data_IF_040179400641
#
_entry.id   IF_040179400641
#
_cell.length_a   1.000
_cell.length_b   1.000
_cell.length_c   1.000
_cell.angle_alpha   90.00
_cell.angle_beta   90.00
_cell.angle_gamma   90.00
#
_symmetry.space_group_name_H-M   'P 1'
#
loop_
_entity.id
_entity.type
_entity.pdbx_description
1 polymer ?
#
# COMPACT_ATOMS: atom_id res chain seq x y z
N UNK A 1 5.07 -12.12 27.48
CA UNK A 1 5.33 -10.91 26.55
C UNK A 1 4.95 -11.17 25.34
N UNK A 2 4.30 -10.30 24.42
CA UNK A 2 3.63 -10.23 23.45
C UNK A 2 5.23 -9.63 22.68
N UNK A 3 5.66 -10.18 21.68
CA UNK A 3 6.98 -9.39 21.18
C UNK A 3 6.27 -8.18 20.12
N UNK A 4 6.96 -7.00 20.43
CA UNK A 4 6.62 -5.83 19.65
C UNK A 4 6.24 -6.71 18.06
N UNK A 5 5.21 -5.50 17.07
CA UNK A 5 5.53 -5.93 16.16
C UNK A 5 6.89 -5.81 15.66
N UNK A 6 7.36 -6.61 14.48
CA UNK A 6 8.55 -6.19 13.63
C UNK A 6 8.43 -4.45 13.16
N UNK A 7 9.09 -3.58 13.50
CA UNK A 7 9.08 -2.73 12.56
C UNK A 7 9.76 -2.77 11.21
N UNK A 8 9.47 -1.42 10.87
CA UNK A 8 9.27 -1.61 8.99
C UNK A 8 11.06 -1.19 8.68
N UNK A 9 11.50 -1.55 7.61
CA UNK A 9 12.50 -1.25 7.04
C UNK A 9 12.56 -0.49 6.25
N UNK A 10 13.34 0.46 6.55
CA UNK A 10 13.05 1.50 4.95
C UNK A 10 14.08 1.32 4.38
N UNK A 11 15.18 0.80 4.20
CA UNK A 11 16.30 0.23 3.37
C UNK A 11 15.41 -0.64 2.11
N UNK A 12 15.28 -1.41 2.22
CA UNK A 12 14.19 -3.08 1.62
C UNK A 12 12.62 -1.77 1.38
N UNK A 13 12.21 -0.65 1.96
CA UNK A 13 10.80 -0.30 1.32
C UNK A 13 11.76 0.82 0.45
N UNK A 14 12.89 1.24 0.35
CA UNK A 14 13.47 2.41 -0.56
C UNK A 14 13.55 2.04 -2.18
N UNK A 15 13.82 0.49 -1.99
CA UNK A 15 14.00 -0.14 -3.38
C UNK A 15 12.55 0.05 -4.16
N UNK A 16 11.71 0.42 -4.27
CA UNK A 16 10.08 0.28 -4.91
C UNK A 16 10.00 1.89 -4.82
N UNK A 17 10.88 2.91 -4.61
CA UNK A 17 10.25 4.73 -4.05
C UNK A 17 9.60 4.59 -5.34
N UNK A 18 9.88 4.58 -6.59
CA UNK A 18 9.52 4.91 -7.19
C UNK A 18 8.06 4.38 -7.91
N UNK A 19 7.57 3.62 -8.17
CA UNK A 19 6.50 2.77 -8.26
C UNK A 19 5.76 3.14 -7.15
N UNK A 20 5.86 3.59 -5.78
CA UNK A 20 5.13 4.43 -4.63
C UNK A 20 4.81 5.83 -5.13
N UNK A 21 5.91 6.77 -6.06
CA UNK A 21 5.16 7.62 -5.80
C UNK A 21 4.75 8.11 -7.07
N UNK A 22 4.25 7.23 -8.02
CA UNK A 22 3.15 7.30 -9.08
C UNK A 22 2.12 7.50 -8.73
N UNK A 23 2.09 6.58 -8.25
CA UNK A 23 0.06 6.62 -7.36
C UNK A 23 -0.20 8.43 -6.61
N UNK A 24 1.08 8.74 -5.86
CA UNK A 24 0.60 10.04 -5.31
C UNK A 24 0.58 11.03 -6.36
N UNK A 25 1.24 11.50 -7.39
CA UNK A 25 1.08 11.89 -8.14
C UNK A 25 -0.34 12.00 -8.87
N UNK A 26 -0.86 10.66 -9.43
CA UNK A 26 -1.80 10.51 -9.99
C UNK A 26 -2.91 11.05 -9.51
N UNK A 27 -2.96 10.85 -8.05
CA UNK A 27 -3.83 11.22 -6.90
C UNK A 27 -3.98 12.66 -6.90
N UNK A 28 -3.07 13.31 -6.87
CA UNK A 28 -2.91 15.03 -6.56
C UNK A 28 -3.24 15.67 -7.99
N UNK A 29 -2.61 15.10 -9.20
CA UNK A 29 -3.49 15.45 -10.40
C UNK A 29 -4.71 15.72 -10.20
N UNK A 30 -5.55 14.94 -9.69
CA UNK A 30 -7.20 15.23 -9.00
C UNK A 30 -7.94 15.57 -7.92
N UNK A 31 -6.80 16.74 -7.35
CA UNK A 31 -7.14 17.10 -6.41
C UNK A 31 -7.72 18.94 -7.11
N UNK A 32 -8.92 19.18 -6.97
CA UNK A 32 -9.33 20.41 -7.46
C UNK A 32 -8.32 21.52 -6.85
N UNK A 33 -9.11 22.39 -7.31
CA UNK A 33 -8.90 24.17 -6.55
C UNK A 33 -9.01 23.66 -5.34
N UNK A 34 -8.07 24.17 -4.64
CA UNK A 34 -8.80 24.30 -2.90
C UNK A 34 -8.74 26.05 -2.52
N UNK A 35 -9.50 26.22 -1.57
CA UNK A 35 -9.63 27.41 -1.00
C UNK A 35 -8.82 27.99 -0.79
N UNK A 36 -8.30 29.51 -0.69
CA UNK A 36 -7.21 29.98 -0.64
C UNK A 36 -6.62 29.76 0.74
N UNK A 37 -7.57 29.24 1.61
CA UNK A 37 -6.57 29.49 2.95
C UNK A 37 -7.01 28.15 3.65
N UNK A 38 -6.17 27.41 4.68
CA UNK A 38 -6.22 26.40 5.35
C UNK A 38 -5.03 25.34 5.09
N UNK A 39 -4.86 24.41 6.70
CA UNK A 39 -3.18 23.70 6.43
C UNK A 39 -3.70 22.50 5.50
N UNK A 40 -2.62 21.74 5.11
CA UNK A 40 -2.82 20.06 4.57
C UNK A 40 -2.30 19.61 5.58
N UNK A 41 -3.02 17.97 5.48
CA UNK A 41 -2.74 16.82 6.04
C UNK A 41 -2.43 15.74 5.36
N UNK A 42 -1.08 15.31 5.44
CA UNK A 42 -0.53 14.27 4.99
C UNK A 42 -0.53 12.73 5.61
N UNK A 43 -1.97 11.88 5.72
CA UNK A 43 -2.21 10.92 6.52
C UNK A 43 -1.35 9.50 5.78
N UNK A 44 -0.79 8.99 7.33
CA UNK A 44 0.32 7.87 6.47
C UNK A 44 1.72 8.27 5.33
N UNK A 45 1.88 9.67 6.00
CA UNK A 45 3.35 10.49 5.32
C UNK A 45 4.55 9.49 4.88
N UNK A 46 4.60 8.29 5.70
CA UNK A 46 6.00 7.11 5.94
C UNK A 46 7.47 8.76 6.09
N UNK A 47 7.65 8.48 5.50
CA UNK A 47 9.35 8.94 4.78
C UNK A 47 9.15 10.28 4.24
N UNK A 48 7.94 10.74 3.99
CA UNK A 48 7.55 12.68 3.60
C UNK A 48 7.97 12.07 1.92
N UNK A 49 7.78 11.38 1.41
CA UNK A 49 7.90 11.13 -0.66
C UNK A 49 7.01 12.37 -1.05
N UNK A 50 5.66 12.06 -0.55
CA UNK A 50 4.92 12.95 -0.90
C UNK A 50 5.05 14.63 -1.07
N UNK A 51 5.80 14.96 0.36
CA UNK A 51 5.28 15.76 0.88
C UNK A 51 6.27 17.32 0.03
N UNK A 52 7.02 16.94 -0.88
CA UNK A 52 7.77 17.79 -1.89
C UNK A 52 6.95 17.71 -3.08
N UNK A 53 5.90 17.26 -3.26
CA UNK A 53 4.97 17.38 -4.43
C UNK A 53 4.09 18.05 -3.96
N UNK A 54 3.35 18.00 -2.45
CA UNK A 54 2.62 18.90 -2.13
C UNK A 54 3.02 20.06 -1.58
N UNK A 55 4.15 20.39 -1.32
CA UNK A 55 4.75 21.88 -1.13
C UNK A 55 4.85 22.85 -2.52
N UNK A 56 5.84 21.79 -3.80
CA UNK A 56 5.36 22.52 -5.26
C UNK A 56 3.72 22.59 -5.72
N UNK A 57 2.88 21.83 -5.39
CA UNK A 57 1.70 22.24 -5.90
C UNK A 57 0.57 23.17 -4.73
N UNK A 58 0.66 23.46 -3.88
CA UNK A 58 0.42 24.65 -2.97
C UNK A 58 1.33 25.09 -2.37
N UNK A 59 2.22 26.08 -2.73
CA UNK A 59 3.10 26.91 -1.86
C UNK A 59 2.12 27.58 -0.81
N UNK A 60 3.12 27.84 -0.10
CA UNK A 60 2.99 28.98 1.41
C UNK A 60 1.43 28.06 2.39
N UNK A 61 1.00 26.89 1.82
CA UNK A 61 0.57 26.05 2.79
C UNK A 61 0.77 25.65 4.04
N UNK A 62 0.75 25.23 5.56
CA UNK A 62 1.52 24.77 6.57
C UNK A 62 0.61 22.98 6.05
N UNK A 63 2.55 22.25 5.82
CA UNK A 63 1.65 20.92 5.38
C UNK A 63 1.69 20.01 6.92
N UNK A 64 1.40 19.38 7.63
CA UNK A 64 0.90 18.35 8.35
C UNK A 64 1.35 16.98 8.49
N UNK A 65 2.40 16.11 8.68
CA UNK A 65 2.41 15.12 8.59
C UNK A 65 1.98 13.62 9.40
N UNK A 66 1.02 13.15 9.16
CA UNK A 66 0.59 12.14 10.35
C UNK A 66 0.94 11.03 9.93
N UNK A 67 1.42 9.71 10.59
CA UNK A 67 2.00 8.34 10.88
C UNK A 67 1.71 7.80 12.13
N UNK A 68 1.68 6.25 11.53
CA UNK A 68 1.40 5.21 13.15
C UNK A 68 2.14 4.93 13.22
N UNK A 69 3.77 5.06 12.66
CA UNK A 69 4.97 4.52 13.33
C UNK A 69 5.78 5.93 14.26
N UNK A 70 5.54 5.27 15.30
CA UNK A 70 6.87 6.33 15.81
C UNK A 70 8.15 6.92 15.41
N UNK A 71 9.00 5.59 14.42
CA UNK A 71 9.89 5.77 13.74
C UNK A 71 9.56 6.56 12.39
N UNK A 72 7.97 6.70 12.01
CA UNK A 72 7.80 7.81 10.92
C UNK A 72 7.82 8.71 11.33
N UNK A 73 7.07 8.79 12.52
CA UNK A 73 6.95 10.46 12.57
C UNK A 73 7.70 10.89 13.81
N UNK A 74 9.23 10.34 14.04
CA UNK A 74 10.06 11.33 14.46
C UNK A 74 10.75 12.19 13.32
N UNK A 75 9.92 12.42 12.58
CA UNK A 75 10.24 13.17 10.98
C UNK A 75 9.10 14.12 10.42
N UNK A 76 8.33 13.75 11.19
CA UNK A 76 6.45 14.08 10.51
C UNK A 76 5.79 14.27 11.73
N UNK A 77 5.71 15.68 11.87
CA UNK A 77 4.40 16.32 12.54
C UNK A 77 2.85 16.26 12.61
N UNK A 78 2.15 16.11 13.57
CA UNK A 78 1.11 15.98 13.78
C UNK A 78 -0.11 16.53 13.35
N UNK A 79 -1.83 16.18 13.09
CA UNK A 79 -2.55 16.89 12.34
C UNK A 79 -3.91 16.90 12.45
N UNK A 80 -5.12 17.70 11.97
CA UNK A 80 -6.40 17.37 12.56
C UNK A 80 -7.99 17.46 11.21
N UNK A 81 -8.77 17.85 11.75
CA UNK A 81 -10.03 17.82 10.55
C UNK A 81 -10.16 18.66 9.42
N UNK A 82 -11.05 18.07 8.87
CA UNK A 82 -11.40 19.17 7.91
C UNK A 82 -12.30 20.26 7.92
N UNK A 83 -12.24 21.43 7.09
CA UNK A 83 -13.16 22.63 6.87
C UNK A 83 -13.72 22.20 5.47
N UNK A 84 -14.67 23.34 5.61
CA UNK A 84 -15.98 23.15 4.36
C UNK A 84 -15.38 23.62 3.38
N UNK A 85 -15.74 22.92 2.40
CA UNK A 85 -14.41 23.26 1.16
C UNK A 85 -12.93 22.56 1.14
N UNK A 86 -12.95 21.89 2.35
CA UNK A 86 -11.83 21.13 2.24
C UNK A 86 -12.24 19.43 1.62
N UNK A 87 -11.07 19.23 1.04
CA UNK A 87 -11.16 17.67 0.24
C UNK A 87 -9.71 17.02 1.41
N UNK A 88 -10.29 15.58 1.04
CA UNK A 88 -10.00 14.45 1.76
C UNK A 88 -9.63 13.74 0.37
N UNK A 89 -8.02 13.37 -0.10
CA UNK A 89 -7.56 12.73 -1.09
C UNK A 89 -7.19 11.37 -0.42
N UNK A 90 -7.31 10.14 -0.94
CA UNK A 90 -6.90 8.89 -0.24
C UNK A 90 -6.56 8.15 -1.79
N UNK A 91 -5.34 7.22 -1.53
CA UNK A 91 -4.96 6.50 -2.32
C UNK A 91 -4.60 4.89 -1.52
N UNK A 92 -4.87 4.12 -1.67
CA UNK A 92 -4.83 2.78 -0.86
C UNK A 92 -4.47 1.23 -1.88
N UNK A 93 -3.44 1.01 -1.43
CA UNK A 93 -3.07 -0.41 -2.27
C UNK A 93 -4.77 -1.82 -1.80
N UNK A 94 -5.02 -2.34 -3.55
CA UNK A 94 -6.23 -3.27 -3.11
C UNK A 94 -5.76 -4.19 -3.53
N UNK A 95 -4.65 -5.28 -3.15
CA UNK A 95 -3.32 -6.64 -3.29
C UNK A 95 -4.58 -7.58 -2.53
N UNK A 96 -5.37 -7.32 -1.87
CA UNK A 96 -5.97 -8.45 -1.70
C UNK A 96 -5.88 -9.82 -2.07
N UNK A 97 -6.83 -9.88 -3.08
CA UNK A 97 -7.15 -10.67 -3.83
C UNK A 97 -6.08 -11.12 -5.04
N UNK A 98 -5.14 -10.26 -5.02
CA UNK A 98 -4.14 -10.87 -5.86
C UNK A 98 -3.14 -12.24 -5.76
N UNK A 99 -3.01 -13.20 -6.25
CA UNK A 99 -2.07 -14.26 -6.61
C UNK A 99 -0.97 -13.85 -5.61
N UNK A 100 -0.54 -12.70 -5.38
CA UNK A 100 0.73 -12.55 -4.67
C UNK A 100 0.61 -12.46 -3.43
N UNK A 101 -0.78 -11.87 -2.99
CA UNK A 101 -0.94 -12.00 -1.66
C UNK A 101 -2.18 -13.07 -1.22
N UNK A 102 -2.70 -13.32 -2.06
CA UNK A 102 -3.65 -14.59 -1.75
C UNK A 102 -2.78 -15.59 -1.54
N UNK A 103 -1.98 -16.38 -2.36
CA UNK A 103 -0.82 -17.65 -1.85
C UNK A 103 -0.58 -17.52 -0.48
N UNK A 104 0.25 -16.47 -0.40
CA UNK A 104 0.55 -16.53 1.10
C UNK A 104 -0.04 -16.14 2.05
N UNK A 105 -1.38 -16.43 2.21
CA UNK A 105 -2.49 -16.40 2.92
C UNK A 105 -2.98 -18.30 2.69
N UNK A 106 -3.32 -18.70 1.78
CA UNK A 106 -3.86 -20.12 1.57
C UNK A 106 -2.73 -21.08 1.53
N UNK A 107 -1.50 -20.50 1.39
CA UNK A 107 -0.05 -21.48 1.64
C UNK A 107 -0.03 -21.56 2.97
N UNK A 108 0.12 -20.34 3.71
CA UNK A 108 0.20 -20.65 5.79
C UNK A 108 -0.79 -20.98 5.90
N UNK A 109 -1.83 -20.85 5.95
CA UNK A 109 -3.23 -21.64 6.39
C UNK A 109 -3.26 -23.16 5.83
N UNK A 110 -2.73 -23.59 4.69
CA UNK A 110 -3.00 -24.57 4.15
C UNK A 110 -1.78 -26.01 4.97
N UNK A 111 -0.37 -25.14 5.44
CA UNK A 111 0.70 -25.75 5.66
C UNK A 111 1.03 -25.45 7.31
N UNK A 112 0.77 -24.30 8.13
CA UNK A 112 0.21 -24.50 9.21
C UNK A 112 -1.13 -24.19 10.29
N UNK A 113 -2.02 -24.94 9.81
CA UNK A 113 -3.41 -24.78 10.22
C UNK A 113 -3.57 -24.12 11.78
N UNK A 114 -2.43 -24.79 12.59
CA UNK A 114 -2.26 -24.15 14.03
C UNK A 114 -1.70 -22.90 13.99
N UNK A 115 -1.06 -22.35 13.49
CA UNK A 115 -0.98 -21.07 13.66
C UNK A 115 -1.50 -19.86 12.59
N UNK A 116 -1.71 -20.40 10.93
CA UNK A 116 -2.72 -19.32 10.74
C UNK A 116 -3.81 -19.78 10.09
N UNK A 117 -5.03 -18.99 10.35
CA UNK A 117 -6.67 -19.19 10.16
C UNK A 117 -6.41 -19.11 8.37
N UNK A 118 -7.38 -20.01 7.99
CA UNK A 118 -8.03 -19.81 6.99
C UNK A 118 -8.24 -18.60 6.63
N UNK A 119 -7.90 -17.90 5.73
CA UNK A 119 -8.92 -16.61 5.51
C UNK A 119 -10.18 -16.48 4.86
N UNK A 120 -11.45 -16.90 5.62
CA UNK A 120 -12.74 -16.03 5.30
C UNK A 120 -12.63 -14.55 5.68
N UNK A 121 -11.66 -13.84 5.68
CA UNK A 121 -11.39 -12.64 5.74
C UNK A 121 -11.92 -11.24 5.09
N UNK A 122 -12.88 -10.48 5.71
CA UNK A 122 -13.40 -9.53 4.48
C UNK A 122 -11.62 -8.50 4.47
N UNK A 123 -11.73 -8.28 3.44
CA UNK A 123 -10.20 -7.28 2.75
C UNK A 123 -10.31 -5.66 3.31
N UNK A 124 -9.24 -5.81 3.93
CA UNK A 124 -8.91 -4.33 4.88
C UNK A 124 -9.50 -3.63 3.87
N UNK A 125 -9.61 -2.97 2.91
CA UNK A 125 -9.82 -2.25 1.64
C UNK A 125 -11.24 -2.44 0.76
N UNK A 126 -11.95 -1.61 1.39
CA UNK A 126 -14.01 -1.58 0.52
C UNK A 126 -13.61 -1.79 -0.67
N UNK A 127 -14.36 -2.17 -1.85
CA UNK A 127 -14.34 -1.75 -3.38
C UNK A 127 -14.91 -0.31 -3.62
N UNK A 128 -14.51 0.26 -4.62
CA UNK A 128 -15.10 1.63 -4.73
C UNK A 128 -16.60 1.61 -5.03
N UNK A 129 -17.42 0.78 -5.04
CA UNK A 129 -18.63 1.37 -4.55
C UNK A 129 -19.16 1.02 -3.00
N UNK A 130 -18.47 0.33 -2.26
CA UNK A 130 -18.64 0.45 -0.85
C UNK A 130 -18.09 1.97 -0.39
N UNK A 131 -17.21 2.58 -0.92
CA UNK A 131 -16.28 3.43 -0.58
C UNK A 131 -17.29 4.31 -1.38
N UNK A 132 -17.67 4.91 -2.28
CA UNK A 132 -18.95 5.86 -2.98
C UNK A 132 -20.10 5.93 -2.05
N UNK A 133 -20.52 4.50 -1.89
CA UNK A 133 -21.77 4.75 -0.54
C UNK A 133 -21.29 5.21 0.42
N UNK A 134 -20.33 5.21 1.17
CA UNK A 134 -19.76 5.47 2.54
C UNK A 134 -19.85 7.20 2.70
N UNK A 135 -19.14 7.23 1.14
CA UNK A 135 -18.47 8.95 1.20
C UNK A 135 -19.64 9.79 0.99
N UNK A 136 -20.79 9.07 -0.26
CA UNK A 136 -21.71 10.25 -0.34
C UNK A 136 -22.71 11.38 0.24
N UNK A 137 -22.87 10.51 1.52
CA UNK A 137 -23.37 11.27 2.16
C UNK A 137 -22.90 12.26 3.14
N UNK A 138 -21.48 12.28 3.05
CA UNK A 138 -20.41 13.51 3.89
C UNK A 138 -19.75 15.08 2.28
N UNK A 139 -20.25 14.42 1.57
CA UNK A 139 -19.86 15.56 0.65
C UNK A 139 -20.07 15.13 -1.26
N UNK A 140 -19.29 15.29 -2.19
CA UNK A 140 -18.77 14.84 -3.20
C UNK A 140 -17.79 14.24 -3.56
N UNK A 141 -17.96 13.00 -3.42
CA UNK A 141 -16.83 11.99 -3.39
C UNK A 141 -16.78 11.71 -4.94
N UNK A 142 -15.75 11.30 -5.41
CA UNK A 142 -14.77 10.94 -6.78
C UNK A 142 -13.92 9.79 -6.28
N UNK A 143 -14.57 8.11 -6.55
CA UNK A 143 -13.75 6.92 -6.74
C UNK A 143 -13.06 6.55 -7.76
N UNK A 144 -12.27 5.77 -7.70
CA UNK A 144 -12.03 4.98 -9.06
C UNK A 144 -10.45 4.34 -8.73
N UNK A 145 -10.30 2.97 -9.98
CA UNK A 145 -9.28 1.97 -9.83
C UNK A 145 -8.37 2.57 -10.57
N UNK A 146 -6.90 2.32 -10.50
CA UNK A 146 -6.18 2.05 -11.33
C UNK A 146 -5.42 0.87 -11.09
N UNK A 147 -4.83 -0.05 -12.29
CA UNK A 147 -4.31 -1.21 -12.37
C UNK A 147 -2.89 -0.62 -13.13
N UNK A 148 -1.53 -0.67 -12.33
CA UNK A 148 -0.27 -0.27 -12.35
C UNK A 148 0.35 -1.41 -12.69
N UNK A 149 0.65 -1.33 -13.91
CA UNK A 149 1.79 -2.57 -14.83
C UNK A 149 3.23 -2.10 -14.44
N UNK A 150 3.79 -3.14 -12.98
CA UNK A 150 4.92 -2.64 -13.03
C UNK A 150 5.72 -3.92 -13.33
N UNK A 151 6.86 -3.40 -13.79
CA UNK A 151 7.88 -3.98 -14.72
C UNK A 151 8.91 -4.82 -13.40
N UNK A 152 9.28 -5.53 -12.77
CA UNK A 152 10.05 -6.36 -11.66
C UNK A 152 11.35 -6.75 -12.30
N UNK A 153 12.44 -6.35 -12.18
CA UNK A 153 13.50 -6.69 -12.84
C UNK A 153 14.00 -7.52 -12.35
N UNK A 154 14.89 -8.86 -13.33
CA UNK A 154 15.34 -10.17 -12.97
C UNK A 154 16.05 -9.77 -11.55
N UNK A 155 15.98 -10.87 -10.93
CA UNK A 155 17.12 -11.09 -9.39
C UNK A 155 18.27 -11.81 -9.50
N UNK A 156 18.94 -11.88 -8.66
CA UNK A 156 19.71 -12.76 -8.80
C UNK A 156 19.64 -14.66 -8.22
N UNK A 157 18.38 -14.12 -7.50
CA UNK A 157 17.84 -15.36 -6.69
C UNK A 157 16.26 -15.07 -6.39
N UNK A 158 15.79 -16.62 -6.68
CA UNK A 158 14.08 -16.68 -7.00
C UNK A 158 13.80 -15.25 -7.94
N UNK A 159 12.05 -15.55 -7.49
CA UNK A 159 10.98 -15.12 -8.38
C UNK A 159 10.84 -13.42 -7.81
N UNK A 160 10.88 -12.52 -9.13
CA UNK A 160 10.98 -10.95 -8.57
C UNK A 160 9.89 -10.49 -7.35
N UNK A 161 8.68 -11.26 -7.73
CA UNK A 161 7.41 -10.59 -7.02
C UNK A 161 7.51 -11.24 -5.89
N UNK A 162 7.96 -12.43 -5.31
CA UNK A 162 8.38 -12.97 -4.23
C UNK A 162 9.36 -11.74 -3.55
N UNK A 163 10.66 -11.37 -4.09
CA UNK A 163 11.61 -10.55 -3.48
C UNK A 163 10.38 -9.39 -3.13
N UNK A 164 9.47 -8.63 -3.95
CA UNK A 164 8.49 -7.60 -4.09
C UNK A 164 8.05 -7.89 -2.52
N UNK A 165 6.64 -9.10 -2.42
CA UNK A 165 5.90 -9.24 -1.65
C UNK A 165 7.08 -9.67 0.08
N UNK A 166 8.29 -10.13 -0.48
CA UNK A 166 9.07 -10.22 0.95
C UNK A 166 9.27 -9.18 1.71
N UNK A 167 9.52 -8.37 0.83
CA UNK A 167 9.17 -6.70 1.44
C UNK A 167 8.39 -6.20 1.78
N UNK A 168 6.84 -6.78 1.51
CA UNK A 168 5.54 -5.62 1.57
C UNK A 168 4.84 -6.45 2.23
N UNK A 169 4.76 -8.03 2.25
CA UNK A 169 3.91 -8.39 3.06
C UNK A 169 3.91 -9.69 3.55
N UNK A 170 5.11 -10.57 3.01
CA UNK A 170 5.75 -12.05 3.81
C UNK A 170 6.22 -12.24 5.26
N UNK A 171 6.57 -10.86 5.12
CA UNK A 171 7.88 -11.11 6.64
C UNK A 171 7.03 -11.35 7.81
N UNK A 172 5.23 -10.83 8.09
CA UNK A 172 4.67 -11.94 9.15
C UNK A 172 4.59 -12.94 8.90
N UNK A 173 4.48 -13.81 8.23
CA UNK A 173 4.17 -15.54 8.02
C UNK A 173 5.81 -16.00 8.54
N UNK A 174 6.75 -14.92 7.77
CA UNK A 174 8.21 -16.14 8.02
C UNK A 174 8.63 -15.96 9.51
N UNK A 175 8.30 -14.49 10.68
CA UNK A 175 8.51 -14.72 11.49
C UNK A 175 7.64 -15.55 12.44
N UNK A 176 6.63 -15.90 11.78
CA UNK A 176 5.77 -17.18 12.79
C UNK A 176 6.33 -18.74 12.58
N UNK A 177 7.12 -18.64 11.75
CA UNK A 177 7.54 -20.04 10.99
C UNK A 177 9.34 -20.14 11.41
N UNK A 178 9.48 -21.53 11.66
CA UNK A 178 11.05 -21.63 11.31
C UNK A 178 11.63 -21.44 9.89
N UNK A 179 13.20 -21.64 9.88
CA UNK A 179 13.62 -21.72 8.90
C UNK A 179 13.83 -23.02 7.80
N UNK A 180 13.62 -23.99 8.35
CA UNK A 180 13.16 -25.43 7.42
C UNK A 180 11.99 -25.00 6.48
N UNK A 181 11.05 -24.87 7.41
CA UNK A 181 9.23 -24.23 7.41
C UNK A 181 9.06 -23.05 6.00
N UNK A 182 10.04 -21.88 6.57
CA UNK A 182 10.31 -20.88 5.89
C UNK A 182 10.66 -21.31 4.32
N UNK A 183 11.61 -22.46 3.90
CA UNK A 183 12.10 -22.68 2.98
C UNK A 183 11.42 -23.59 1.98
N UNK A 184 10.17 -24.95 2.76
CA UNK A 184 9.51 -25.41 2.01
C UNK A 184 8.32 -23.85 1.72
N UNK A 185 7.96 -23.37 2.63
CA UNK A 185 6.89 -21.91 2.35
C UNK A 185 7.10 -21.62 0.81
N UNK A 186 8.60 -20.97 0.81
CA UNK A 186 8.76 -20.50 -0.61
C UNK A 186 9.00 -21.08 -1.44
N UNK A 187 9.32 -22.40 -1.21
CA UNK A 187 9.36 -23.16 -2.67
C UNK A 187 7.59 -22.87 -3.25
N UNK A 188 6.89 -23.64 -2.31
CA UNK A 188 5.69 -23.69 -3.03
C UNK A 188 4.87 -22.35 -3.30
N UNK A 189 5.13 -21.37 -2.52
CA UNK A 189 5.02 -20.00 -3.00
C UNK A 189 5.60 -19.65 -4.06
N UNK A 190 6.88 -19.50 -5.06
CA UNK A 190 7.64 -19.56 -6.15
C UNK A 190 7.04 -20.01 -7.23
N UNK A 191 6.46 -21.36 -7.00
CA UNK A 191 6.07 -22.71 -7.94
C UNK A 191 4.59 -22.13 -8.05
N UNK A 192 3.78 -21.67 -7.24
CA UNK A 192 2.72 -20.86 -7.93
C UNK A 192 2.50 -19.42 -8.11
N UNK A 193 3.78 -18.62 -8.03
CA UNK A 193 3.74 -17.27 -8.98
C UNK A 193 4.59 -17.57 -10.07
N UNK A 194 5.50 -18.59 -10.23
CA UNK A 194 5.96 -18.30 -11.52
C UNK A 194 4.65 -18.96 -12.77
N UNK A 195 3.52 -19.43 -12.41
CA UNK A 195 1.93 -19.74 -13.06
C UNK A 195 1.19 -18.34 -13.23
N UNK A 196 1.13 -17.62 -12.29
CA UNK A 196 0.70 -16.59 -12.21
C UNK A 196 0.82 -14.99 -12.72
N UNK A 197 2.41 -15.43 -12.55
CA UNK A 197 2.99 -14.28 -13.10
C UNK A 197 4.88 -14.58 -13.51
N UNK A 198 4.46 -15.05 -15.06
CA UNK A 198 5.20 -15.77 -15.72
C UNK A 198 6.44 -14.91 -15.79
N UNK A 199 7.80 -15.41 -15.98
CA UNK A 199 9.19 -14.64 -16.31
C UNK A 199 9.14 -14.50 -17.84
N UNK A 200 9.49 -13.35 -18.12
CA UNK A 200 9.72 -12.77 -19.47
C UNK A 200 11.08 -13.72 -20.08
N UNK A 201 11.39 -13.05 -21.27
CA UNK A 201 12.05 -13.77 -22.05
C UNK A 201 13.14 -13.31 -21.36
N UNK A 202 13.47 -11.86 -20.90
CA UNK A 202 14.55 -10.87 -20.35
C UNK A 202 14.62 -11.56 -18.69
N UNK A 203 14.07 -11.99 -17.96
CA UNK A 203 14.43 -12.50 -16.88
C UNK A 203 13.32 -11.36 -15.87
N UNK A 204 12.76 -10.57 -16.42
CA UNK A 204 11.98 -10.15 -15.59
C UNK A 204 10.33 -10.07 -15.68
N UNK A 205 9.69 -9.45 -14.56
CA UNK A 205 7.89 -10.04 -14.31
C UNK A 205 6.93 -8.89 -14.70
N UNK A 206 6.23 -8.82 -15.06
CA UNK A 206 5.33 -8.14 -15.12
C UNK A 206 4.38 -8.21 -14.26
N UNK A 207 4.06 -7.41 -12.68
CA UNK A 207 3.08 -7.63 -12.18
C UNK A 207 2.23 -5.97 -11.67
N UNK A 208 0.95 -6.66 -12.10
CA UNK A 208 -0.34 -5.75 -11.56
C UNK A 208 -0.28 -5.11 -10.24
N UNK A 209 -0.31 -4.00 -10.15
CA UNK A 209 -0.52 -3.09 -8.76
C UNK A 209 -1.59 -2.17 -8.68
N UNK A 210 -2.89 -2.62 -8.36
CA UNK A 210 -4.01 -2.38 -8.03
C UNK A 210 -4.14 -1.53 -6.83
N UNK A 211 -5.07 -0.19 -7.54
CA UNK A 211 -4.59 1.03 -6.07
C UNK A 211 -6.55 1.69 -6.61
N UNK A 212 -6.75 1.93 -5.47
CA UNK A 212 -8.06 2.36 -5.25
C UNK A 212 -7.71 3.93 -4.88
N UNK A 213 -8.85 5.27 -5.82
CA UNK A 213 -8.40 5.91 -5.13
C UNK A 213 -9.19 6.69 -4.48
N UNK A 214 -10.02 7.65 -3.74
CA UNK A 214 -10.69 8.89 -3.89
C UNK A 214 -10.79 10.06 -3.25
N UNK A 215 -11.02 11.07 -3.68
CA UNK A 215 -11.95 12.46 -3.63
C UNK A 215 -12.68 12.75 -3.05
N UNK A 216 -12.82 13.35 -1.56
CA UNK A 216 -14.10 13.92 -1.03
C UNK A 216 -13.89 15.23 -0.69
N UNK A 217 -14.65 15.75 -1.26
CA UNK A 217 -14.89 17.65 -1.07
C UNK A 217 -16.35 17.99 0.16
N UNK A 218 -15.79 18.48 1.02
CA UNK A 218 -16.82 18.51 1.75
C UNK A 218 -17.60 19.67 1.47
N UNK A 219 -18.77 19.48 1.63
CA UNK A 219 -20.38 20.47 1.13
C UNK A 219 -20.46 21.36 2.21
N UNK A 220 -21.13 22.50 2.29
CA UNK A 220 -21.48 23.37 3.51
C UNK A 220 -22.49 22.19 4.51
#
# INVERSE_FOLDING_TARGET
MRKPPADWNPAAYGRFRGLRLRPALDLLARVADLPAAGGMVDLGCGNGVVGAALKQRFPGRVLTGVDGSTAMLAEAGQAGSLAPGGTLAVQMPRQYGAPSHRFLRDFAADMFPDRFAATEGQPPVMTPVEYHRLLAPLGRADVWEIDYVQRLEPAASGHPVRLFTEATAMRPYLDAISASEAAEFIQRYEAALAAAYPVETDGAVLFPFRRLFFTLTRTE
#
